data_IF_583769336897
#
_entry.id   IF_583769336897
#
_cell.length_a   1.000
_cell.length_b   1.000
_cell.length_c   1.000
_cell.angle_alpha   90.00
_cell.angle_beta   90.00
_cell.angle_gamma   90.00
#
_symmetry.space_group_name_H-M   'P 1'
#
loop_
_entity.id
_entity.type
_entity.pdbx_description
1 polymer ?
#
# COMPACT_ATOMS: atom_id res chain seq x y z
N UNK A 1 19.44 6.51 4.18
CA UNK A 1 18.21 6.67 3.79
C UNK A 1 17.34 5.88 3.14
N UNK A 2 16.35 5.84 3.10
CA UNK A 2 15.70 5.35 1.64
C UNK A 2 14.18 5.69 1.91
N UNK A 3 13.66 5.84 0.35
CA UNK A 3 12.12 6.98 0.52
C UNK A 3 11.61 5.62 0.25
N UNK A 4 10.13 5.53 0.58
CA UNK A 4 9.52 4.82 0.15
C UNK A 4 8.15 5.49 -0.85
N UNK A 5 7.83 4.58 -1.70
CA UNK A 5 6.84 4.95 -2.37
C UNK A 5 6.30 3.68 -2.82
N UNK A 6 4.66 3.73 -2.53
CA UNK A 6 3.72 2.76 -3.03
C UNK A 6 4.02 2.51 -4.25
N UNK A 7 4.26 1.19 -4.88
CA UNK A 7 4.29 0.72 -5.93
C UNK A 7 3.13 0.01 -7.04
N UNK A 8 1.81 0.49 -5.56
CA UNK A 8 0.26 0.18 -6.47
C UNK A 8 -0.58 0.53 -5.51
N UNK A 9 -1.80 1.92 -6.19
CA UNK A 9 -1.99 2.91 -5.12
C UNK A 9 -1.31 4.02 -4.91
N UNK A 10 -2.13 5.08 -4.48
CA UNK A 10 -1.44 6.07 -3.41
C UNK A 10 -0.33 5.72 -2.46
N UNK A 11 0.33 6.55 -2.47
CA UNK A 11 1.80 6.61 -1.60
C UNK A 11 0.92 7.50 0.21
N UNK A 12 0.71 8.15 -0.45
CA UNK A 12 -0.40 9.06 0.86
C UNK A 12 -1.25 8.36 2.05
N UNK A 13 -1.25 8.58 2.94
CA UNK A 13 -2.04 8.14 3.91
C UNK A 13 -1.73 6.58 4.15
N UNK A 14 -1.16 5.99 3.21
CA UNK A 14 0.07 4.26 3.49
C UNK A 14 -0.35 4.45 5.01
N UNK A 15 -0.35 3.32 5.72
CA UNK A 15 0.66 2.99 7.34
C UNK A 15 1.97 2.85 6.87
N UNK A 16 1.81 4.17 8.07
CA UNK A 16 3.48 4.03 8.35
C UNK A 16 3.94 2.63 9.34
N UNK A 17 4.42 2.07 9.45
CA UNK A 17 4.62 0.74 10.35
C UNK A 17 6.24 0.59 11.22
N UNK A 18 6.35 0.42 12.19
CA UNK A 18 7.85 0.28 13.02
C UNK A 18 8.09 -1.00 12.52
N UNK A 19 9.40 -0.77 11.50
CA UNK A 19 10.26 -1.77 11.51
C UNK A 19 10.86 -2.76 12.47
N UNK A 20 10.61 -2.47 13.59
CA UNK A 20 10.78 -3.56 15.12
C UNK A 20 10.39 -2.89 16.20
N UNK A 21 10.50 -3.97 16.93
CA UNK A 21 9.98 -3.26 18.58
C UNK A 21 11.13 -2.03 19.67
N UNK A 22 10.42 -2.03 20.17
CA UNK A 22 11.11 -0.17 20.36
C UNK A 22 10.90 0.58 21.57
N UNK A 23 11.12 1.41 21.82
CA UNK A 23 9.93 2.87 22.09
C UNK A 23 10.19 3.92 21.63
N UNK A 24 9.10 4.43 21.50
CA UNK A 24 9.01 6.09 20.75
C UNK A 24 9.84 7.19 21.64
N UNK A 25 10.98 7.70 20.85
CA UNK A 25 11.97 8.47 22.03
C UNK A 25 11.68 10.23 21.22
N UNK A 26 10.93 10.19 19.82
CA UNK A 26 10.28 11.31 19.30
C UNK A 26 9.35 11.44 18.02
N UNK A 27 8.35 12.19 18.57
CA UNK A 27 7.42 12.32 18.29
C UNK A 27 6.51 13.91 17.73
N UNK A 28 7.38 14.54 17.00
CA UNK A 28 6.88 16.31 16.98
C UNK A 28 6.89 16.26 15.62
N UNK A 29 6.45 17.84 15.32
CA UNK A 29 6.23 18.54 13.72
C UNK A 29 7.52 18.95 13.60
N UNK A 30 8.50 18.95 12.75
CA UNK A 30 10.11 20.42 12.49
C UNK A 30 9.24 20.52 11.44
N UNK A 31 9.94 21.68 10.91
CA UNK A 31 9.37 22.78 10.07
C UNK A 31 10.13 22.03 8.08
N UNK A 32 11.19 21.43 8.41
CA UNK A 32 11.86 20.92 7.03
C UNK A 32 11.12 19.25 7.01
N UNK A 33 11.63 18.49 8.14
CA UNK A 33 11.12 17.18 8.13
C UNK A 33 9.62 16.73 8.54
N UNK A 34 8.55 17.34 8.43
CA UNK A 34 7.29 17.43 8.57
C UNK A 34 7.25 17.10 10.08
N UNK A 35 5.78 16.22 10.19
CA UNK A 35 5.59 14.71 11.29
C UNK A 35 6.61 13.90 11.60
N UNK A 36 7.43 14.00 12.49
CA UNK A 36 8.60 12.90 12.57
C UNK A 36 8.22 11.82 13.81
N UNK A 37 8.43 10.71 13.28
CA UNK A 37 8.58 9.69 14.94
C UNK A 37 9.85 8.80 14.92
N UNK A 38 10.10 8.74 15.98
CA UNK A 38 11.63 8.05 16.00
C UNK A 38 11.81 7.15 17.16
N UNK A 39 11.97 5.62 16.39
CA UNK A 39 12.09 4.89 17.84
C UNK A 39 13.17 4.22 18.01
N UNK A 40 13.87 3.78 19.73
CA UNK A 40 14.91 3.87 19.96
C UNK A 40 14.32 2.02 19.91
N UNK A 41 15.62 1.27 19.46
CA UNK A 41 15.42 -0.80 19.41
C UNK A 41 16.15 -0.96 20.62
N UNK A 42 16.80 -0.49 21.27
CA UNK A 42 17.93 -0.42 22.20
C UNK A 42 19.20 -0.93 21.31
N UNK A 43 20.45 -1.02 22.24
CA UNK A 43 21.63 -1.16 21.77
C UNK A 43 22.08 -0.25 20.95
N UNK A 44 21.62 0.59 20.18
CA UNK A 44 22.17 2.25 20.01
C UNK A 44 21.36 2.06 18.51
N UNK A 45 20.61 1.33 18.88
CA UNK A 45 20.11 0.93 16.93
C UNK A 45 18.50 2.32 17.19
N UNK A 46 18.56 3.40 15.87
CA UNK A 46 17.27 3.92 16.02
C UNK A 46 16.56 3.64 14.69
N UNK A 47 14.99 3.84 14.93
CA UNK A 47 14.97 4.41 13.29
C UNK A 47 13.85 5.47 13.36
N UNK A 48 13.88 6.06 12.19
CA UNK A 48 13.06 7.33 11.78
C UNK A 48 11.97 7.55 10.81
N UNK A 49 11.02 7.99 11.07
CA UNK A 49 10.16 7.67 9.83
C UNK A 49 9.63 9.22 9.76
N UNK A 50 9.72 10.21 8.70
CA UNK A 50 9.50 11.31 8.41
C UNK A 50 8.61 11.80 7.30
N UNK A 51 7.85 12.85 6.95
CA UNK A 51 7.18 13.31 6.53
C UNK A 51 6.26 13.20 6.10
N UNK A 52 5.31 12.71 7.58
CA UNK A 52 4.17 11.78 8.36
C UNK A 52 3.06 12.94 7.77
N UNK A 53 1.74 12.04 7.11
CA UNK A 53 0.61 13.16 7.12
C UNK A 53 -0.12 13.22 8.87
N UNK A 54 0.31 11.58 9.42
CA UNK A 54 -0.10 12.15 10.67
C UNK A 54 0.54 11.25 11.69
N UNK A 55 0.44 11.39 13.13
CA UNK A 55 1.46 10.48 14.06
C UNK A 55 0.70 9.79 15.34
N UNK A 56 0.64 8.18 14.92
CA UNK A 56 -0.31 7.60 15.90
C UNK A 56 0.35 7.57 17.53
N UNK A 57 1.46 7.58 17.46
CA UNK A 57 2.20 7.49 18.81
C UNK A 57 2.72 8.94 19.18
N UNK A 58 3.11 8.59 20.89
CA UNK A 58 3.40 9.66 21.63
C UNK A 58 4.80 9.20 22.20
N UNK A 59 5.72 10.23 22.77
CA UNK A 59 6.83 10.03 23.16
C UNK A 59 6.82 8.90 24.51
N UNK A 60 7.75 8.20 25.28
CA UNK A 60 7.44 6.96 25.65
C UNK A 60 6.55 5.58 25.65
N UNK A 61 5.51 6.15 24.59
CA UNK A 61 5.01 4.57 24.22
C UNK A 61 6.20 3.62 23.34
N UNK A 62 5.56 2.31 23.74
CA UNK A 62 6.04 0.89 23.40
C UNK A 62 5.40 0.50 22.24
N UNK A 63 6.29 0.21 20.89
CA UNK A 63 5.75 -0.68 19.93
C UNK A 63 6.04 -2.23 19.83
N UNK A 64 5.25 -2.44 18.71
CA UNK A 64 6.17 -3.65 18.78
C UNK A 64 6.45 -3.50 17.00
N UNK A 65 7.29 -4.80 16.15
CA UNK A 65 7.30 -4.39 15.25
C UNK A 65 6.54 -4.89 14.03
N UNK A 66 5.90 -3.80 13.41
CA UNK A 66 4.80 -4.19 12.37
C UNK A 66 3.51 -3.37 13.03
N UNK A 67 3.83 -2.74 14.22
CA UNK A 67 2.83 -1.54 14.76
C UNK A 67 2.42 -0.60 14.09
N UNK A 68 1.37 -0.08 13.58
CA UNK A 68 1.02 1.00 12.83
C UNK A 68 1.57 2.27 13.74
N UNK A 69 2.44 2.69 13.31
CA UNK A 69 2.68 4.11 14.42
C UNK A 69 2.62 5.86 13.72
N UNK A 70 1.90 5.78 12.48
CA UNK A 70 1.46 7.09 11.75
C UNK A 70 0.92 6.99 9.93
N UNK A 71 0.82 7.59 9.65
CA UNK A 71 0.31 7.47 7.87
C UNK A 71 1.23 8.74 7.24
N UNK A 72 1.82 7.82 6.07
CA UNK A 72 2.70 8.54 5.21
C UNK A 72 1.80 9.64 4.38
N UNK A 73 2.85 10.63 4.43
CA UNK A 73 2.31 12.30 4.21
C UNK A 73 3.35 12.25 3.26
N UNK A 74 3.28 13.89 3.31
CA UNK A 74 3.97 15.39 2.65
C UNK A 74 4.17 16.16 3.33
N UNK A 75 4.08 16.36 4.71
CA UNK A 75 4.66 17.37 5.36
C UNK A 75 5.98 17.75 5.25
N UNK A 76 5.72 19.11 6.25
CA UNK A 76 7.88 19.38 6.02
C UNK A 76 7.99 20.53 5.00
N UNK A 77 8.93 21.13 4.62
CA UNK A 77 9.07 22.13 3.65
C UNK A 77 10.49 21.11 2.51
N UNK A 78 11.13 20.01 3.19
CA UNK A 78 12.33 19.11 2.91
C UNK A 78 11.20 18.04 1.96
N UNK A 79 10.21 18.15 1.12
CA UNK A 79 9.99 17.00 -0.05
C UNK A 79 8.94 17.75 -1.17
N UNK A 80 9.22 16.97 -1.86
CA UNK A 80 8.17 17.45 -3.44
C UNK A 80 7.06 16.12 -3.67
N UNK A 81 6.54 15.48 -2.80
CA UNK A 81 5.53 14.07 -3.30
C UNK A 81 5.50 13.32 -2.00
N UNK A 82 3.95 12.61 -1.77
CA UNK A 82 3.77 11.71 -0.73
C UNK A 82 4.51 10.34 -0.78
N UNK A 83 5.78 10.42 0.17
CA UNK A 83 6.63 9.39 0.31
C UNK A 83 6.73 9.14 1.45
N UNK A 84 7.57 7.94 2.18
CA UNK A 84 8.08 7.75 3.55
C UNK A 84 9.28 7.87 3.26
N UNK A 85 9.96 9.01 4.14
CA UNK A 85 11.29 8.86 4.24
C UNK A 85 11.66 8.42 5.16
N UNK A 86 13.01 6.80 5.17
CA UNK A 86 13.36 6.29 6.58
C UNK A 86 14.85 5.79 7.08
N UNK A 87 15.58 6.01 7.79
CA UNK A 87 16.37 5.90 8.41
C UNK A 87 16.32 5.10 9.67
N UNK A 88 17.57 3.96 8.84
CA UNK A 88 17.93 2.67 9.75
C UNK A 88 19.35 3.38 10.20
N UNK A 89 19.70 3.48 11.81
CA UNK A 89 20.75 3.86 12.54
C UNK A 89 20.91 3.52 13.35
N UNK A 90 22.39 3.81 13.61
CA UNK A 90 23.04 2.98 14.55
C UNK A 90 24.17 3.54 15.03
N UNK A 91 24.47 3.70 16.70
CA UNK A 91 24.97 4.78 17.27
C UNK A 91 25.03 6.45 17.29
N UNK A 92 23.99 6.96 16.64
CA UNK A 92 23.67 7.79 15.77
C UNK A 92 24.25 8.20 14.38
N UNK A 93 24.77 7.08 13.37
CA UNK A 93 25.11 6.65 12.36
C UNK A 93 23.79 6.63 11.01
N UNK A 94 23.85 6.86 10.26
CA UNK A 94 22.94 6.18 9.24
C UNK A 94 23.76 5.11 8.55
N UNK A 95 23.11 4.37 8.25
CA UNK A 95 23.63 2.52 7.97
C UNK A 95 22.67 2.42 6.98
N UNK A 96 22.97 0.92 6.47
CA UNK A 96 21.98 0.43 5.35
C UNK A 96 21.06 -0.26 6.05
N UNK A 97 20.20 0.38 5.47
CA UNK A 97 18.90 -0.57 5.04
C UNK A 97 18.74 -1.74 4.60
N UNK A 98 17.77 -3.27 4.92
CA UNK A 98 17.77 -4.24 4.15
C UNK A 98 16.30 -4.38 3.95
N UNK A 99 16.58 -4.16 2.49
CA UNK A 99 15.03 -4.93 2.02
C UNK A 99 14.58 -5.96 1.19
N UNK A 100 13.80 -6.58 1.60
CA UNK A 100 14.32 -8.25 0.87
C UNK A 100 15.27 -9.17 1.43
N UNK A 101 15.99 -8.76 2.41
CA UNK A 101 17.48 -9.49 2.56
C UNK A 101 19.03 -9.02 1.79
N UNK A 102 18.34 -8.17 1.04
CA UNK A 102 19.67 -7.12 0.32
C UNK A 102 19.63 -5.52 0.81
N UNK A 103 20.93 -5.73 1.26
CA UNK A 103 21.58 -4.45 2.09
C UNK A 103 21.42 -2.93 0.39
N UNK A 104 20.41 -2.02 0.87
CA UNK A 104 20.46 -1.09 -0.08
C UNK A 104 21.56 0.15 -0.03
N UNK A 105 22.54 0.62 -0.67
CA UNK A 105 23.51 1.16 -0.52
C UNK A 105 23.09 2.57 -0.02
N UNK A 106 23.90 2.89 0.54
CA UNK A 106 23.83 4.56 1.26
C UNK A 106 24.62 5.31 0.15
N UNK A 107 23.68 6.05 -0.51
CA UNK A 107 24.08 6.94 -1.35
C UNK A 107 23.57 8.24 -0.84
N UNK A 108 24.77 9.37 -1.36
CA UNK A 108 24.48 11.17 -0.97
C UNK A 108 23.40 11.25 -2.31
N UNK A 109 22.94 10.78 -3.25
CA UNK A 109 22.26 11.25 -4.21
C UNK A 109 20.96 10.62 -4.00
N UNK A 110 19.76 11.36 -4.51
CA UNK A 110 18.77 10.48 -4.63
C UNK A 110 18.73 9.71 -6.49
N UNK A 111 17.55 8.54 -6.37
CA UNK A 111 17.03 8.15 -7.39
C UNK A 111 18.49 6.86 -7.75
N UNK A 112 19.01 6.73 -7.28
CA UNK A 112 20.69 5.49 -7.57
C UNK A 112 20.11 4.24 -7.18
N UNK A 113 18.70 3.64 -6.59
CA UNK A 113 18.77 2.37 -6.52
C UNK A 113 17.16 2.54 -6.29
N UNK A 114 16.39 1.01 -6.86
CA UNK A 114 15.07 0.88 -7.19
C UNK A 114 15.02 -0.49 -6.20
N UNK A 115 14.21 -0.76 -5.22
CA UNK A 115 13.92 -1.79 -4.90
C UNK A 115 12.41 -1.90 -4.39
N UNK A 116 11.63 -3.14 -4.37
CA UNK A 116 10.38 -3.04 -4.43
C UNK A 116 9.75 -4.51 -3.38
N UNK A 117 9.50 -3.83 -1.83
CA UNK A 117 9.56 -4.47 -0.97
C UNK A 117 8.60 -5.72 -0.67
N UNK A 118 8.75 -6.88 -0.49
CA UNK A 118 8.09 -7.43 -0.88
C UNK A 118 7.10 -8.13 0.89
N UNK A 119 7.58 -7.24 1.05
CA UNK A 119 6.75 -7.25 3.18
C UNK A 119 5.31 -6.71 3.12
N UNK A 120 4.76 -6.04 2.54
CA UNK A 120 3.71 -5.48 2.26
C UNK A 120 2.68 -5.83 2.51
N UNK A 121 2.46 -7.26 3.12
CA UNK A 121 1.14 -7.45 3.38
C UNK A 121 0.46 -7.76 5.08
N UNK A 122 -0.16 -6.32 4.76
CA UNK A 122 -0.89 -6.66 6.40
C UNK A 122 -1.17 -4.96 7.19
N UNK A 123 -2.10 -5.01 6.94
CA UNK A 123 -2.99 -3.52 8.03
C UNK A 123 -3.21 -2.21 7.69
N UNK A 124 -4.12 -2.34 7.11
CA UNK A 124 -4.92 -0.21 7.16
C UNK A 124 -4.98 -0.03 6.03
N UNK A 125 -5.60 -0.44 4.96
CA UNK A 125 -6.28 0.36 3.71
C UNK A 125 -7.76 -0.45 3.89
N UNK A 126 -9.16 0.11 3.18
CA UNK A 126 -10.17 -0.58 2.97
C UNK A 126 -9.57 -2.31 2.58
N UNK A 127 -10.04 -2.94 3.30
CA UNK A 127 -9.05 -4.36 2.91
C UNK A 127 -8.99 -4.80 1.95
N UNK A 128 -7.77 -4.87 1.40
CA UNK A 128 -7.41 -5.33 0.08
C UNK A 128 -7.49 -6.59 0.15
N UNK A 129 -8.68 -7.00 -1.10
CA UNK A 129 -9.26 -8.96 -1.02
C UNK A 129 -8.37 -9.25 -2.24
N UNK A 130 -7.51 -10.26 -2.06
CA UNK A 130 -6.74 -11.13 -3.67
C UNK A 130 -7.27 -11.82 -4.01
N UNK A 131 -7.31 -11.22 -5.73
CA UNK A 131 -7.91 -12.32 -6.26
C UNK A 131 -7.53 -12.38 -7.51
N UNK A 132 -7.60 -13.79 -7.92
CA UNK A 132 -6.59 -14.22 -9.30
C UNK A 132 -7.87 -14.05 -10.66
N UNK A 133 -7.64 -13.49 -11.51
CA UNK A 133 -8.03 -13.24 -12.76
C UNK A 133 -7.77 -14.67 -13.97
N UNK A 134 -8.32 -14.63 -14.73
CA UNK A 134 -8.04 -16.07 -15.63
C UNK A 134 -7.55 -15.29 -17.13
N UNK A 135 -7.92 -14.15 -17.02
CA UNK A 135 -7.49 -13.42 -18.43
C UNK A 135 -7.25 -11.97 -18.10
N UNK A 136 -6.79 -11.34 -19.09
CA UNK A 136 -6.89 -10.09 -18.87
C UNK A 136 -8.71 -9.19 -18.76
N UNK A 137 -8.82 -8.33 -17.68
CA UNK A 137 -10.30 -7.78 -17.42
C UNK A 137 -10.15 -6.33 -17.70
N UNK A 138 -11.38 -6.28 -18.39
CA UNK A 138 -11.38 -4.71 -19.22
C UNK A 138 -11.72 -4.23 -18.24
N UNK A 139 -10.82 -2.60 -17.55
CA UNK A 139 -12.13 -2.04 -16.33
C UNK A 139 -12.41 -0.76 -17.19
N UNK A 140 -13.34 0.09 -15.67
CA UNK A 140 -14.31 0.76 -16.44
C UNK A 140 -14.71 1.61 -15.07
N UNK A 141 -14.95 3.33 -15.67
CA UNK A 141 -14.98 3.79 -14.34
C UNK A 141 -16.03 3.61 -13.58
N UNK A 142 -17.48 3.15 -14.22
CA UNK A 142 -18.53 2.47 -13.47
C UNK A 142 -18.82 1.34 -13.96
N UNK A 143 -19.39 0.54 -13.01
CA UNK A 143 -19.75 -0.63 -13.37
C UNK A 143 -20.56 -1.10 -14.48
N UNK A 144 -20.35 -1.29 -15.84
CA UNK A 144 -20.85 -2.00 -17.03
C UNK A 144 -19.94 -0.75 -18.43
N UNK A 145 -19.31 0.15 -17.37
CA UNK A 145 -19.85 1.97 -18.48
C UNK A 145 -18.72 1.60 -19.47
N UNK A 146 -18.31 2.57 -20.36
CA UNK A 146 -17.10 2.88 -21.35
C UNK A 146 -15.84 2.19 -20.69
N UNK A 147 -14.96 1.38 -21.12
CA UNK A 147 -13.70 0.91 -20.68
C UNK A 147 -12.47 2.22 -20.72
N UNK A 148 -12.18 1.92 -19.81
CA UNK A 148 -10.89 3.12 -19.59
C UNK A 148 -9.50 2.25 -19.22
N UNK A 149 -9.25 1.12 -19.28
CA UNK A 149 -8.31 0.22 -18.99
C UNK A 149 -7.94 -1.06 -19.09
N UNK A 150 -7.33 -1.71 -18.83
CA UNK A 150 -7.18 -3.02 -18.77
C UNK A 150 -6.52 -3.58 -17.21
N UNK A 151 -7.16 -4.09 -16.29
CA UNK A 151 -6.04 -4.69 -15.76
C UNK A 151 -5.84 -6.37 -15.76
N UNK A 152 -4.72 -6.51 -15.87
CA UNK A 152 -3.74 -7.91 -16.74
C UNK A 152 -4.29 -8.95 -15.61
N UNK A 153 -3.82 -10.10 -16.42
CA UNK A 153 -3.90 -11.49 -16.09
C UNK A 153 -3.49 -11.73 -14.86
N UNK A 154 -3.79 -12.45 -13.70
CA UNK A 154 -3.10 -12.32 -12.30
C UNK A 154 -3.51 -12.68 -11.34
N UNK A 155 -2.51 -12.15 -10.07
CA UNK A 155 -3.08 -12.10 -8.63
C UNK A 155 -3.65 -10.08 -8.24
N UNK A 156 -4.01 -10.43 -8.64
CA UNK A 156 -4.73 -8.34 -8.34
C UNK A 156 -5.23 -7.88 -6.80
N UNK A 157 -5.49 -6.76 -6.30
CA UNK A 157 -6.18 -6.53 -5.40
C UNK A 157 -8.05 -5.69 -5.89
N UNK A 158 -8.78 -6.14 -5.14
CA UNK A 158 -9.50 -5.43 -5.25
C UNK A 158 -10.09 -4.84 -3.69
N UNK A 159 -10.87 -3.88 -3.58
CA UNK A 159 -11.15 -2.75 -2.37
C UNK A 159 -12.69 -3.10 -1.98
N UNK A 160 -13.30 -3.17 -3.11
CA UNK A 160 -14.68 -3.77 -2.47
C UNK A 160 -15.47 -4.06 -3.97
N UNK A 161 -17.08 -4.56 -3.61
CA UNK A 161 -17.62 -4.84 -4.58
C UNK A 161 -19.00 -4.27 -4.94
N UNK A 162 -19.63 -3.77 -5.92
CA UNK A 162 -20.96 -3.57 -6.25
C UNK A 162 -21.88 -4.48 -7.14
N UNK A 163 -23.02 -4.91 -7.04
CA UNK A 163 -24.15 -5.19 -7.90
C UNK A 163 -24.01 -4.15 -9.34
N UNK A 164 -23.95 -4.69 -10.28
CA UNK A 164 -24.32 -3.78 -11.73
C UNK A 164 -24.59 -4.67 -13.02
N UNK A 165 -24.57 -4.39 -14.09
CA UNK A 165 -24.70 -5.14 -15.22
C UNK A 165 -24.11 -6.66 -15.72
N UNK A 166 -24.82 -6.92 -15.69
CA UNK A 166 -24.17 -8.98 -15.89
C UNK A 166 -23.34 -8.89 -17.51
N UNK A 167 -22.50 -9.52 -16.94
CA UNK A 167 -20.76 -9.53 -17.67
C UNK A 167 -21.29 -11.54 -18.01
N UNK A 168 -21.61 -12.11 -19.39
CA UNK A 168 -21.97 -13.23 -19.68
C UNK A 168 -21.12 -13.71 -21.03
N UNK A 169 -20.60 -14.74 -20.48
CA UNK A 169 -19.96 -16.08 -22.05
C UNK A 169 -20.26 -16.91 -22.04
N UNK A 170 -21.25 -17.40 -22.83
CA UNK A 170 -21.72 -19.05 -22.52
C UNK A 170 -23.00 -19.21 -21.29
N UNK A 171 -22.32 -20.10 -20.39
CA UNK A 171 -23.43 -20.34 -19.59
C UNK A 171 -22.42 -19.61 -17.94
N UNK A 172 -21.22 -18.79 -18.27
CA UNK A 172 -20.61 -18.21 -17.35
C UNK A 172 -20.84 -16.97 -17.14
N UNK A 173 -21.38 -16.20 -15.75
CA UNK A 173 -22.10 -14.94 -15.90
C UNK A 173 -21.74 -14.28 -14.64
N UNK A 174 -21.56 -12.85 -14.27
CA UNK A 174 -21.09 -12.40 -12.85
C UNK A 174 -21.90 -11.05 -12.92
N UNK A 175 -22.66 -10.35 -12.51
CA UNK A 175 -23.18 -9.11 -11.90
C UNK A 175 -21.99 -8.26 -10.94
N UNK A 176 -21.73 -9.28 -10.22
CA UNK A 176 -20.58 -8.18 -9.19
C UNK A 176 -19.91 -7.84 -10.00
N UNK A 177 -19.44 -6.64 -9.61
CA UNK A 177 -18.31 -5.81 -10.20
C UNK A 177 -17.51 -5.12 -9.18
N UNK A 178 -15.50 -5.54 -9.08
CA UNK A 178 -15.01 -5.03 -8.06
C UNK A 178 -14.76 -3.99 -8.44
N UNK A 179 -13.81 -3.16 -7.17
CA UNK A 179 -13.44 -1.82 -7.77
C UNK A 179 -11.97 -1.68 -7.11
N UNK A 180 -11.09 -1.25 -7.88
CA UNK A 180 -9.55 -2.00 -8.15
C UNK A 180 -9.10 -0.38 -8.77
N UNK A 181 -7.43 -0.73 -8.91
CA UNK A 181 -6.66 0.00 -9.70
C UNK A 181 -6.42 -0.90 -11.26
N UNK A 182 -6.62 -0.20 -12.05
CA UNK A 182 -5.67 -0.81 -13.86
C UNK A 182 -4.60 -0.68 -13.50
N UNK A 183 -3.88 -2.05 -14.28
CA UNK A 183 -2.06 -1.36 -14.80
C UNK A 183 -2.24 -1.02 -16.13
N UNK A 184 -3.41 -0.33 -16.79
CA UNK A 184 -3.13 0.46 -18.29
C UNK A 184 -4.60 1.11 -18.06
N UNK A 185 -4.67 2.16 -18.25
CA UNK A 185 -5.50 3.14 -18.58
C UNK A 185 -5.44 4.77 -18.29
N UNK A 186 -6.47 5.35 -18.53
CA UNK A 186 -6.53 6.89 -17.72
C UNK A 186 -8.56 7.10 -17.75
N UNK A 187 -8.92 7.10 -16.23
CA UNK A 187 -7.69 7.19 -15.08
C UNK A 187 -7.95 5.94 -14.85
N UNK A 188 -6.79 5.59 -14.39
CA UNK A 188 -6.15 3.95 -13.76
C UNK A 188 -6.38 3.55 -12.30
N UNK A 189 -6.77 4.61 -11.68
CA UNK A 189 -7.27 4.47 -10.25
C UNK A 189 -8.62 4.30 -9.83
N UNK A 190 -9.41 3.41 -8.83
CA UNK A 190 -10.85 3.46 -8.73
C UNK A 190 -11.82 3.15 -9.87
N UNK A 191 -11.16 2.42 -10.06
CA UNK A 191 -11.73 1.43 -11.57
C UNK A 191 -12.22 0.53 -11.38
N UNK A 192 -13.53 -0.09 -12.14
CA UNK A 192 -14.13 -1.23 -12.10
C UNK A 192 -14.00 -2.48 -13.03
N UNK A 193 -14.05 -3.51 -12.69
CA UNK A 193 -13.67 -4.85 -13.28
C UNK A 193 -15.05 -5.81 -13.26
N UNK A 194 -15.29 -6.35 -14.21
CA UNK A 194 -16.43 -7.62 -13.61
C UNK A 194 -15.66 -8.58 -12.65
N UNK A 195 -16.22 -9.35 -11.52
CA UNK A 195 -15.93 -10.20 -10.96
C UNK A 195 -16.13 -11.75 -12.14
N UNK A 196 -16.61 -11.26 -13.20
CA UNK A 196 -17.10 -12.83 -13.85
C UNK A 196 -15.14 -13.07 -14.20
N UNK A 197 -14.28 -12.50 -14.48
CA UNK A 197 -12.88 -12.61 -14.92
C UNK A 197 -12.66 -13.36 -13.59
N UNK A 198 -12.91 -13.96 -12.48
CA UNK A 198 -12.24 -14.37 -10.97
C UNK A 198 -12.13 -15.79 -11.83
N UNK A 199 -11.20 -16.16 -11.11
CA UNK A 199 -10.39 -17.50 -11.86
C UNK A 199 -11.02 -18.76 -10.70
N UNK A 200 -11.27 -18.51 -9.58
CA UNK A 200 -12.01 -19.52 -8.43
C UNK A 200 -13.26 -19.88 -8.28
N UNK A 201 -13.97 -18.64 -8.47
CA UNK A 201 -15.54 -18.76 -8.17
C UNK A 201 -16.44 -19.05 -8.80
N UNK A 202 -17.58 -19.63 -9.21
CA UNK A 202 -18.47 -19.82 -10.38
C UNK A 202 -19.37 -18.77 -10.56
N UNK A 203 -20.38 -18.51 -10.83
CA UNK A 203 -21.88 -17.48 -11.15
C UNK A 203 -22.22 -16.41 -10.26
N UNK A 204 -22.43 -15.50 -10.20
CA UNK A 204 -22.46 -14.62 -9.31
C UNK A 204 -21.81 -14.43 -7.58
N UNK A 205 -20.59 -15.24 -7.82
CA UNK A 205 -19.59 -14.61 -6.60
C UNK A 205 -18.52 -13.78 -6.99
N UNK A 206 -18.26 -13.08 -5.66
CA UNK A 206 -17.39 -12.40 -5.10
C UNK A 206 -16.74 -12.10 -4.18
N UNK A 207 -15.52 -13.00 -4.03
CA UNK A 207 -14.66 -13.63 -2.98
C UNK A 207 -13.64 -13.52 -3.79
N UNK A 208 -12.71 -13.15 -2.29
CA UNK A 208 -11.63 -13.24 -2.78
C UNK A 208 -10.57 -14.65 -2.60
N UNK A 209 -9.65 -14.95 -2.78
CA UNK A 209 -8.53 -16.35 -2.92
C UNK A 209 -8.43 -17.49 -2.35
N UNK A 210 -9.08 -17.02 -0.78
CA UNK A 210 -8.82 -17.59 0.77
C UNK A 210 -10.49 -17.76 0.77
N UNK A 211 -11.33 -17.46 -0.27
CA UNK A 211 -12.86 -17.56 -0.11
C UNK A 211 -13.38 -16.68 1.09
N UNK A 212 -13.37 -15.59 1.14
CA UNK A 212 -14.05 -14.69 2.13
C UNK A 212 -14.31 -13.34 0.68
N UNK A 213 -16.09 -13.06 1.57
CA UNK A 213 -16.92 -12.57 0.75
C UNK A 213 -16.05 -10.71 1.00
N UNK A 214 -15.48 -10.70 -0.49
CA UNK A 214 -15.68 -8.91 -0.72
C UNK A 214 -16.98 -8.14 0.03
N UNK A 215 -16.73 -7.08 0.76
CA UNK A 215 -17.65 -6.35 1.23
C UNK A 215 -18.15 -4.95 -0.12
N UNK A 216 -19.21 -4.77 0.24
CA UNK A 216 -20.02 -3.93 -0.68
C UNK A 216 -18.97 -2.55 -0.59
N UNK A 217 -18.90 -1.70 -1.91
CA UNK A 217 -18.84 -0.64 -1.47
C UNK A 217 -19.64 0.32 -1.06
N UNK A 218 -19.02 1.61 0.04
CA UNK A 218 -19.66 2.41 0.98
C UNK A 218 -19.81 3.65 0.34
#
# INVERSE_FOLDING_TARGET
MVDMISVSGATWGTPALASAAGTVVTSTFFSDAGNTIVVDHGGGWVTRYLHLASRAVGVGATVSQGQQIGAVGNTGSATTGAHLHFEQRLNGAVVQAAVNGHAIPVTWSYNQNFETSNNCGGGGSPGRYWVDTFADAPGHATPGGARTGTLLQGTNYVYCRAWGPLVQVGSDYNHWWLKTDLDSGNPWQNQWVSAYYLSRWGNDQAKDNNGNDIPDCT
#
